data_IF_991006473888
#
_entry.id   IF_991006473888
#
_cell.length_a   1.000
_cell.length_b   1.000
_cell.length_c   1.000
_cell.angle_alpha   90.00
_cell.angle_beta   90.00
_cell.angle_gamma   90.00
#
_symmetry.space_group_name_H-M   'P 1'
#
loop_
_entity.id
_entity.type
_entity.pdbx_description
1 polymer ?
#
# COMPACT_ATOMS: atom_id res chain seq x y z
N UNK A 1 3.81 0.22 13.59
CA UNK A 1 2.37 0.71 13.14
C UNK A 1 2.44 1.60 12.45
N UNK A 2 3.07 2.76 12.95
CA UNK A 2 2.93 3.98 12.94
C UNK A 2 3.20 4.21 10.84
N UNK A 3 4.81 3.84 10.82
CA UNK A 3 5.17 3.67 9.46
C UNK A 3 4.31 2.89 8.69
N UNK A 4 3.88 1.92 9.21
CA UNK A 4 2.93 1.14 7.89
C UNK A 4 1.94 2.14 7.66
N UNK A 5 1.06 3.14 8.44
CA UNK A 5 -0.25 3.83 8.11
C UNK A 5 0.51 5.29 6.73
N UNK A 6 1.64 5.97 7.34
CA UNK A 6 2.19 6.90 6.78
C UNK A 6 2.46 5.70 5.37
N UNK A 7 3.46 4.86 5.07
CA UNK A 7 3.60 4.08 4.19
C UNK A 7 2.57 4.16 3.25
N UNK A 8 1.47 3.94 3.36
CA UNK A 8 0.03 3.01 2.48
C UNK A 8 -0.31 4.54 2.22
N UNK A 9 -0.56 5.28 2.85
CA UNK A 9 -0.73 6.96 2.66
C UNK A 9 -0.48 7.47 1.55
N UNK A 10 1.30 7.37 1.01
CA UNK A 10 1.68 7.26 0.02
C UNK A 10 1.87 6.56 -1.01
N UNK A 11 1.87 5.25 -0.71
CA UNK A 11 1.34 4.32 -1.85
C UNK A 11 -0.16 4.29 -2.48
N UNK A 12 -0.87 4.76 -1.41
CA UNK A 12 -2.52 5.14 -2.24
C UNK A 12 -2.50 6.40 -3.06
N UNK A 13 -1.42 7.39 -2.89
CA UNK A 13 -1.18 8.79 -3.11
C UNK A 13 -2.17 9.40 -2.86
N UNK A 14 -3.13 9.11 -1.35
CA UNK A 14 -3.94 9.76 -1.11
C UNK A 14 -3.54 11.35 -0.06
N UNK A 15 -4.03 12.23 0.16
CA UNK A 15 -5.22 12.92 -1.45
C UNK A 15 -4.65 13.82 -2.21
N UNK A 16 -3.67 13.61 -2.60
CA UNK A 16 -2.84 13.68 -3.91
C UNK A 16 -2.95 12.84 -5.21
N UNK A 17 -3.79 12.17 -5.29
CA UNK A 17 -3.67 10.54 -6.22
C UNK A 17 -3.35 11.49 -7.68
N UNK A 18 -3.70 12.16 -7.79
CA UNK A 18 -3.60 13.62 -9.34
C UNK A 18 -2.93 14.59 -9.49
N UNK A 19 -2.06 14.34 -8.46
CA UNK A 19 -1.48 15.95 -8.22
C UNK A 19 0.24 15.58 -8.79
N UNK A 20 0.23 16.09 -10.34
CA UNK A 20 1.21 15.95 -11.10
C UNK A 20 1.48 17.32 -11.75
N UNK A 21 2.77 18.05 -11.71
CA UNK A 21 3.43 18.75 -12.26
C UNK A 21 4.40 18.75 -13.60
N UNK A 22 3.62 19.13 -14.07
CA UNK A 22 4.49 19.39 -15.69
C UNK A 22 5.91 20.57 -15.83
N UNK A 23 6.98 19.94 -15.27
CA UNK A 23 8.42 21.43 -15.35
C UNK A 23 9.13 21.34 -16.24
N UNK A 24 9.50 21.68 -17.13
CA UNK A 24 10.56 21.95 -18.25
C UNK A 24 10.29 20.37 -19.30
N UNK A 25 9.13 20.10 -19.09
CA UNK A 25 9.12 18.98 -19.87
C UNK A 25 9.13 17.68 -19.30
N UNK A 26 9.58 17.80 -18.23
CA UNK A 26 9.22 16.11 -16.91
C UNK A 26 7.91 16.27 -15.94
N UNK A 27 7.54 15.21 -16.19
CA UNK A 27 5.93 15.13 -14.99
C UNK A 27 6.98 14.74 -13.67
N UNK A 28 6.99 15.31 -12.63
CA UNK A 28 6.67 15.29 -11.82
C UNK A 28 5.59 14.71 -10.52
N UNK A 29 5.21 13.78 -10.10
CA UNK A 29 4.59 13.34 -9.17
C UNK A 29 4.78 12.82 -7.90
N UNK A 30 3.62 12.75 -6.84
CA UNK A 30 4.53 11.97 -5.84
C UNK A 30 5.39 10.82 -5.26
N UNK A 31 6.02 10.43 -5.44
CA UNK A 31 7.06 8.90 -5.53
C UNK A 31 6.57 8.04 -4.72
N UNK A 32 6.07 6.94 -5.26
CA UNK A 32 5.31 6.15 -4.66
C UNK A 32 6.88 4.95 -3.68
N UNK A 33 7.87 5.11 -4.18
CA UNK A 33 8.84 4.61 -3.46
C UNK A 33 9.16 4.92 -2.11
N UNK A 34 8.84 5.98 -1.82
CA UNK A 34 8.71 6.65 -0.23
C UNK A 34 7.60 6.19 0.44
N UNK A 35 6.60 5.57 -0.18
CA UNK A 35 5.68 5.00 0.69
C UNK A 35 6.41 3.67 1.16
N UNK A 36 7.18 2.32 -0.08
CA UNK A 36 7.37 1.81 0.14
C UNK A 36 8.71 2.15 1.20
N UNK A 37 9.90 2.94 1.05
CA UNK A 37 10.92 3.01 2.23
C UNK A 37 9.81 3.40 3.77
N UNK A 38 8.82 3.84 4.09
CA UNK A 38 8.21 4.03 5.44
C UNK A 38 7.61 2.32 5.38
N UNK A 39 7.16 1.86 4.56
CA UNK A 39 6.40 0.29 4.81
C UNK A 39 7.84 -0.93 5.50
N UNK A 40 8.89 -0.37 4.59
CA UNK A 40 10.01 -1.19 5.07
C UNK A 40 10.73 -0.88 6.20
N UNK A 41 10.37 0.12 7.14
CA UNK A 41 10.75 0.77 7.95
C UNK A 41 9.47 -0.13 9.02
N UNK A 42 8.19 0.55 9.17
CA UNK A 42 7.75 -0.45 9.28
C UNK A 42 7.38 -1.66 9.84
N UNK A 43 8.16 -2.21 9.03
CA UNK A 43 8.21 -4.19 8.96
C UNK A 43 9.32 -4.39 9.52
N UNK A 44 10.59 -3.51 9.51
CA UNK A 44 11.72 -3.82 10.51
C UNK A 44 11.26 -3.42 12.14
N UNK A 45 10.73 -2.45 12.45
CA UNK A 45 10.17 -2.32 13.61
C UNK A 45 9.23 -3.48 14.41
N UNK A 46 8.41 -3.91 13.38
CA UNK A 46 7.00 -4.90 13.52
C UNK A 46 7.93 -6.35 13.83
N UNK A 47 9.33 -6.38 13.44
CA UNK A 47 9.77 -7.66 13.09
C UNK A 47 9.45 -8.55 14.52
N UNK A 48 9.78 -8.39 15.43
CA UNK A 48 9.44 -9.22 16.70
C UNK A 48 7.95 -10.06 17.27
N UNK A 49 6.54 -8.69 16.29
CA UNK A 49 5.79 -8.68 16.49
C UNK A 49 4.98 -9.97 15.47
N UNK A 50 5.50 -10.39 14.59
CA UNK A 50 4.83 -11.63 13.32
C UNK A 50 6.05 -11.99 12.41
N UNK A 51 6.50 -13.27 12.72
CA UNK A 51 7.35 -13.73 11.49
C UNK A 51 6.83 -13.50 10.32
N UNK A 52 5.53 -12.97 9.68
CA UNK A 52 5.10 -12.62 8.45
C UNK A 52 5.77 -11.10 7.90
N UNK A 53 5.78 -10.44 9.03
CA UNK A 53 6.80 -9.19 8.51
C UNK A 53 8.62 -9.24 8.12
N UNK A 54 8.97 -10.45 9.60
CA UNK A 54 10.13 -10.77 8.55
C UNK A 54 10.33 -11.19 7.67
N UNK A 55 10.25 -12.01 6.96
CA UNK A 55 9.59 -12.79 5.14
C UNK A 55 9.57 -11.49 4.48
N UNK A 56 8.70 -10.22 4.77
CA UNK A 56 8.14 -8.98 3.53
C UNK A 56 9.56 -8.05 3.78
N UNK A 57 10.24 -8.12 4.48
CA UNK A 57 11.48 -7.16 4.49
C UNK A 57 12.08 -7.17 2.83
N UNK A 58 12.89 -8.47 2.52
CA UNK A 58 13.72 -8.18 1.29
C UNK A 58 12.23 -8.28 0.05
N UNK A 59 10.74 -8.56 0.33
CA UNK A 59 9.99 -8.12 -0.81
C UNK A 59 10.04 -6.38 -1.04
N UNK A 60 9.55 -5.90 0.43
CA UNK A 60 9.53 -4.29 0.36
C UNK A 60 10.82 -3.77 -0.29
N UNK A 61 12.06 -4.44 -0.51
CA UNK A 61 12.94 -3.38 -0.98
C UNK A 61 12.85 -3.76 -2.26
N UNK A 62 11.88 -4.80 -2.88
CA UNK A 62 12.07 -5.36 -3.99
C UNK A 62 11.49 -4.11 -4.69
N UNK A 63 10.22 -3.79 -4.20
CA UNK A 63 9.18 -2.79 -4.00
C UNK A 63 9.84 -1.42 -4.73
N UNK A 64 10.79 -0.96 -3.72
CA UNK A 64 11.39 -0.02 -3.94
C UNK A 64 12.28 0.20 -4.39
N UNK A 65 13.46 -0.27 -4.83
CA UNK A 65 13.80 -0.62 -6.66
C UNK A 65 12.87 -0.07 -7.86
N UNK A 66 11.68 -1.46 -7.79
CA UNK A 66 10.84 -1.26 -9.08
C UNK A 66 9.81 0.07 -8.86
N UNK A 67 9.92 0.37 -7.85
CA UNK A 67 8.78 1.99 -7.95
C UNK A 67 9.61 2.54 -7.58
N UNK A 68 10.77 2.90 -7.56
CA UNK A 68 11.85 3.81 -8.19
C UNK A 68 12.54 3.92 -9.25
N UNK A 69 12.92 2.98 -10.19
CA UNK A 69 12.81 2.97 -11.48
C UNK A 69 11.61 3.57 -12.88
N UNK A 70 10.32 2.36 -12.14
CA UNK A 70 8.88 2.91 -12.45
C UNK A 70 8.74 4.33 -12.63
N UNK A 71 9.32 5.05 -11.69
CA UNK A 71 9.04 6.39 -11.19
C UNK A 71 10.34 7.70 -12.16
N UNK A 72 11.20 7.36 -12.57
CA UNK A 72 12.24 7.51 -13.08
C UNK A 72 11.85 7.47 -15.02
N UNK A 73 11.23 6.40 -15.13
CA UNK A 73 10.91 5.81 -16.15
C UNK A 73 9.62 6.89 -17.19
N UNK A 74 8.89 6.78 -16.07
CA UNK A 74 7.62 8.04 -15.95
C UNK A 74 7.92 9.22 -16.40
N UNK A 75 9.02 10.39 -15.24
CA UNK A 75 9.34 11.41 -15.25
C UNK A 75 10.04 11.57 -17.13
N UNK A 76 10.94 10.48 -17.53
CA UNK A 76 11.34 10.87 -18.83
C UNK A 76 10.19 10.83 -19.92
N UNK A 77 9.37 10.16 -19.99
CA UNK A 77 8.27 9.77 -20.44
C UNK A 77 8.73 8.18 -20.89
N UNK A 78 9.97 7.69 -20.67
CA UNK A 78 10.16 6.40 -21.81
C UNK A 78 9.50 5.39 -21.87
N UNK A 79 8.25 5.30 -20.72
CA UNK A 79 7.46 4.42 -20.87
C UNK A 79 6.52 4.22 -22.13
N UNK A 80 6.18 5.61 -22.94
CA UNK A 80 5.27 5.74 -23.67
C UNK A 80 5.38 4.93 -25.33
N UNK A 81 6.47 4.30 -25.42
CA UNK A 81 6.57 3.78 -27.16
C UNK A 81 5.89 2.35 -27.19
N UNK A 82 5.00 2.07 -26.58
CA UNK A 82 4.42 0.77 -26.65
C UNK A 82 3.06 0.85 -25.62
N UNK A 83 1.65 1.01 -25.84
CA UNK A 83 0.76 0.79 -25.18
C UNK A 83 0.22 -0.56 -24.84
N UNK A 84 0.75 -1.67 -25.51
CA UNK A 84 0.39 -3.19 -24.74
C UNK A 84 1.27 -3.11 -23.54
N UNK A 85 2.60 -3.56 -24.34
CA UNK A 85 3.56 -3.39 -22.74
C UNK A 85 3.30 -2.37 -21.26
N UNK A 86 2.91 -1.58 -21.95
CA UNK A 86 2.93 -0.42 -20.70
C UNK A 86 1.77 -1.13 -19.89
N UNK A 87 0.57 -1.88 -20.61
CA UNK A 87 -0.84 -2.44 -19.63
C UNK A 87 -0.46 -3.29 -18.93
N UNK A 88 0.15 -4.41 -19.73
CA UNK A 88 0.56 -5.37 -18.88
C UNK A 88 1.42 -5.34 -17.99
N UNK A 89 2.24 -4.40 -18.01
CA UNK A 89 2.95 -3.81 -16.86
C UNK A 89 2.86 -3.42 -15.83
N UNK A 90 1.56 -2.39 -16.38
CA UNK A 90 0.55 -1.64 -14.63
C UNK A 90 -0.21 -3.07 -14.41
N UNK A 91 -0.90 -3.63 -14.89
CA UNK A 91 -1.34 -4.50 -14.89
C UNK A 91 -0.56 -5.65 -13.56
N UNK A 92 0.46 -6.01 -13.69
CA UNK A 92 1.70 -6.57 -12.97
C UNK A 92 1.82 -5.90 -11.59
N UNK A 93 2.20 -4.57 -11.65
CA UNK A 93 2.42 -4.09 -10.87
C UNK A 93 1.28 -4.00 -10.16
N UNK A 94 0.55 -3.12 -10.18
CA UNK A 94 -0.39 -2.80 -9.29
C UNK A 94 -0.87 -4.55 -8.51
N UNK A 95 -1.26 -5.74 -9.26
CA UNK A 95 -1.46 -6.95 -8.59
C UNK A 95 -0.57 -7.41 -7.69
N UNK A 96 1.16 -7.03 -7.93
CA UNK A 96 1.72 -7.20 -6.95
C UNK A 96 1.61 -6.43 -6.11
N UNK A 97 1.28 -5.27 -5.79
CA UNK A 97 1.26 -4.10 -4.99
C UNK A 97 0.22 -4.47 -4.02
N UNK A 98 -1.57 -4.65 -4.36
CA UNK A 98 -2.34 -5.13 -3.53
C UNK A 98 -1.77 -6.49 -3.05
N UNK A 99 -1.11 -7.66 -3.73
CA UNK A 99 -0.76 -8.77 -2.87
C UNK A 99 0.21 -8.30 -1.63
N UNK A 100 1.06 -7.50 -1.73
CA UNK A 100 2.03 -7.09 -1.10
C UNK A 100 1.15 -6.67 0.12
N UNK A 101 0.17 -5.25 -0.16
CA UNK A 101 -0.82 -4.94 0.92
C UNK A 101 -1.65 -6.15 1.64
N UNK A 102 -1.99 -7.36 1.09
CA UNK A 102 -2.64 -8.88 1.53
C UNK A 102 -1.81 -9.04 2.65
N UNK A 103 -0.24 -9.67 2.52
CA UNK A 103 0.61 -10.01 3.16
C UNK A 103 0.83 -8.79 4.66
N UNK A 104 0.92 -7.29 4.27
CA UNK A 104 0.66 -6.81 5.56
C UNK A 104 -0.26 -6.74 6.33
N UNK A 105 -1.41 -6.68 6.12
CA UNK A 105 -2.73 -7.14 6.93
C UNK A 105 -2.73 -8.69 7.38
N UNK A 106 -2.21 -9.70 6.97
CA UNK A 106 -2.32 -10.75 7.41
C UNK A 106 -1.47 -11.00 8.36
N UNK A 107 0.19 -9.86 8.12
CA UNK A 107 0.67 -9.93 9.51
C UNK A 107 0.43 -8.78 10.72
N UNK A 108 -0.56 -7.88 10.24
CA UNK A 108 -1.71 -7.45 11.20
C UNK A 108 -2.31 -8.37 11.82
N UNK A 109 -2.83 -9.03 11.46
CA UNK A 109 -3.82 -10.51 11.86
C UNK A 109 -2.63 -11.10 12.73
N UNK A 110 -1.62 -11.92 12.39
CA UNK A 110 -1.06 -12.55 13.37
C UNK A 110 -0.63 -11.48 14.74
N UNK A 111 -0.55 -10.41 14.66
CA UNK A 111 0.01 -9.65 15.93
C UNK A 111 -1.13 -9.49 16.95
N UNK A 112 -2.56 -9.54 16.09
CA UNK A 112 -3.61 -9.35 17.16
C UNK A 112 -3.75 -10.81 17.20
N UNK A 113 -3.73 -12.07 16.93
CA UNK A 113 -3.60 -13.41 17.41
C UNK A 113 -2.60 -13.61 18.43
N UNK A 114 -1.43 -12.71 18.26
CA UNK A 114 -0.27 -13.06 19.42
C UNK A 114 -0.24 -12.41 20.70
N UNK A 115 -0.59 -11.43 20.73
CA UNK A 115 -1.03 -10.14 21.56
C UNK A 115 -2.63 -11.11 22.22
N UNK A 116 -3.33 -11.35 21.41
CA UNK A 116 -4.82 -11.50 22.36
C UNK A 116 -5.20 -9.97 22.14
N UNK A 117 -5.45 -9.23 21.14
CA UNK A 117 -5.73 -7.61 21.72
C UNK A 117 -6.40 -7.30 20.20
N UNK A 118 -7.79 -6.83 20.21
CA UNK A 118 -8.43 -6.89 18.40
C UNK A 118 -7.37 -5.14 17.88
N UNK A 119 -6.69 -5.71 16.76
CA UNK A 119 -6.10 -4.49 15.94
C UNK A 119 -7.15 -4.29 14.67
N UNK A 120 -7.99 -4.88 14.48
CA UNK A 120 -9.26 -4.31 13.19
C UNK A 120 -9.39 -5.34 12.32
N UNK A 121 -8.03 -6.44 12.11
CA UNK A 121 -7.53 -6.69 11.23
C UNK A 121 -8.19 -7.34 10.08
N UNK A 122 -9.70 -7.76 10.87
CA UNK A 122 -10.98 -8.33 9.89
C UNK A 122 -11.90 -6.93 9.17
N UNK A 123 -11.38 -5.90 9.88
CA UNK A 123 -11.75 -4.97 9.01
C UNK A 123 -11.17 -4.51 8.20
N UNK A 124 -9.31 -4.66 8.72
CA UNK A 124 -9.47 -4.17 7.48
C UNK A 124 -8.58 -4.74 6.10
N UNK A 125 -8.91 -6.45 6.12
CA UNK A 125 -9.10 -7.49 5.33
C UNK A 125 -10.48 -7.00 4.65
N UNK A 126 -11.60 -6.53 5.19
CA UNK A 126 -12.24 -6.38 4.14
C UNK A 126 -12.24 -5.18 3.25
N UNK A 127 -11.38 -3.95 3.78
CA UNK A 127 -11.47 -3.06 3.43
C UNK A 127 -10.79 -3.18 2.30
N UNK A 128 -9.13 -4.28 2.24
CA UNK A 128 -8.29 -4.62 1.38
C UNK A 128 -8.93 -5.11 0.10
N UNK A 129 -10.22 -5.93 0.26
CA UNK A 129 -11.07 -6.95 -0.74
C UNK A 129 -11.50 -5.72 -1.48
N UNK A 130 -12.39 -4.80 -0.58
CA UNK A 130 -12.84 -3.50 -1.45
C UNK A 130 -12.05 -3.03 -2.31
N UNK A 131 -11.13 -2.85 -2.27
CA UNK A 131 -9.72 -1.88 -3.00
C UNK A 131 -9.24 -2.91 -4.04
N UNK A 132 -9.11 -4.20 -3.85
CA UNK A 132 -8.87 -5.25 -4.43
C UNK A 132 -10.24 -5.49 -6.04
N UNK A 133 -11.17 -5.32 -5.17
CA UNK A 133 -12.71 -5.72 -6.16
C UNK A 133 -12.73 -4.36 -7.08
N UNK A 134 -12.75 -3.11 -6.41
CA UNK A 134 -12.52 -1.86 -7.25
C UNK A 134 -11.17 -1.48 -8.55
N UNK A 135 -10.39 -2.10 -7.67
CA UNK A 135 -9.11 -2.14 -8.67
C UNK A 135 -9.33 -2.67 -10.36
N UNK A 136 -9.74 -3.98 -10.10
CA UNK A 136 -10.23 -4.97 -11.09
C UNK A 136 -11.02 -4.45 -11.51
N UNK A 137 -12.33 -3.56 -11.75
CA UNK A 137 -13.41 -3.36 -12.54
C UNK A 137 -12.61 -1.56 -12.63
N UNK A 138 -11.62 -0.89 -12.30
CA UNK A 138 -11.53 -0.14 -13.03
C UNK A 138 -10.38 -0.82 -14.13
N UNK A 139 -9.97 -1.94 -14.34
CA UNK A 139 -8.99 -2.18 -15.38
C UNK A 139 -10.11 -2.72 -16.51
N UNK A 140 -11.39 -3.01 -16.24
CA UNK A 140 -12.11 -3.49 -17.51
C UNK A 140 -12.19 -2.70 -18.68
N UNK A 141 -12.63 -3.44 -19.65
CA UNK A 141 -12.63 -1.78 -21.04
C UNK A 141 -13.68 -1.05 -20.48
N UNK A 142 -14.48 -1.22 -20.05
CA UNK A 142 -16.30 -0.63 -20.47
C UNK A 142 -16.33 0.88 -19.53
N UNK A 143 -16.13 1.78 -20.18
CA UNK A 143 -15.60 3.20 -20.02
C UNK A 143 -16.65 3.50 -18.35
N UNK A 144 -18.29 2.79 -18.36
CA UNK A 144 -18.87 3.54 -17.37
C UNK A 144 -18.22 2.76 -16.02
N UNK A 145 -18.03 1.48 -16.17
CA UNK A 145 -17.18 0.63 -15.00
C UNK A 145 -16.04 1.12 -14.59
N UNK A 146 -15.20 1.56 -15.61
CA UNK A 146 -13.75 2.19 -15.48
C UNK A 146 -13.78 3.24 -14.51
N UNK A 147 -14.69 4.25 -14.56
CA UNK A 147 -14.71 5.66 -13.82
C UNK A 147 -15.59 5.05 -12.52
N UNK A 148 -16.57 4.39 -12.33
CA UNK A 148 -17.02 3.67 -10.85
C UNK A 148 -16.30 3.32 -10.04
N UNK A 149 -15.08 2.47 -10.99
CA UNK A 149 -13.90 2.08 -10.38
C UNK A 149 -12.99 2.56 -9.53
N UNK A 150 -12.37 3.75 -10.31
CA UNK A 150 -11.86 4.56 -10.26
C UNK A 150 -11.72 5.45 -9.31
N UNK A 151 -13.53 6.02 -9.07
CA UNK A 151 -13.97 6.70 -7.81
C UNK A 151 -14.39 6.11 -6.01
N UNK A 152 -14.48 4.49 -6.84
CA UNK A 152 -14.50 3.53 -5.85
C UNK A 152 -13.20 3.23 -5.08
N UNK A 153 -12.17 3.42 -5.39
CA UNK A 153 -11.06 3.78 -5.60
C UNK A 153 -10.36 4.29 -4.57
N UNK A 154 -10.98 5.68 -4.55
CA UNK A 154 -10.50 6.71 -3.92
C UNK A 154 -11.25 6.32 -2.12
N UNK A 155 -12.30 5.98 -2.69
CA UNK A 155 -12.96 5.79 -0.98
C UNK A 155 -12.66 4.79 -0.61
N UNK A 156 -12.07 3.51 -0.71
CA UNK A 156 -12.41 2.35 -0.28
C UNK A 156 -10.61 2.03 0.01
N UNK A 157 -10.00 3.21 -0.54
CA UNK A 157 -8.64 3.34 -0.18
C UNK A 157 -8.52 4.19 1.27
N UNK A 158 -9.43 5.56 1.39
CA UNK A 158 -9.56 5.94 2.30
C UNK A 158 -10.48 5.28 3.44
N UNK A 159 -11.31 4.51 3.10
CA UNK A 159 -11.54 3.25 4.46
C UNK A 159 -10.54 2.91 4.71
N UNK A 160 -9.77 2.64 4.02
CA UNK A 160 -8.37 1.63 4.57
C UNK A 160 -7.61 2.21 5.72
N UNK A 161 -7.66 3.13 4.87
CA UNK A 161 -6.48 4.34 6.03
C UNK A 161 -7.01 4.46 7.13
N UNK A 162 -8.15 4.99 7.34
CA UNK A 162 -9.03 4.95 8.67
C UNK A 162 -9.06 3.36 9.47
N UNK A 163 -9.28 2.40 8.86
CA UNK A 163 -9.21 1.72 9.57
C UNK A 163 -7.22 0.99 9.94
N UNK A 164 -6.65 1.19 9.08
CA UNK A 164 -5.21 1.60 9.56
C UNK A 164 -4.70 2.17 10.26
N UNK A 165 -5.47 3.59 10.77
CA UNK A 165 -5.32 4.31 12.08
C UNK A 165 -6.15 3.94 12.94
N UNK A 166 -7.42 2.98 13.10
CA UNK A 166 -7.53 2.83 13.93
C UNK A 166 -6.94 1.49 14.72
N UNK A 167 -6.60 0.53 14.18
CA UNK A 167 -5.16 -0.23 13.82
C UNK A 167 -4.19 0.05 14.72
N UNK A 168 -3.09 1.34 14.32
CA UNK A 168 -2.46 1.94 14.78
C UNK A 168 -2.58 2.28 16.52
N UNK A 169 -3.78 2.98 16.53
CA UNK A 169 -3.95 3.55 17.96
C UNK A 169 -4.41 2.59 18.60
N UNK A 170 -4.80 1.00 18.55
CA UNK A 170 -4.94 0.09 19.47
C UNK A 170 -4.00 -0.37 19.53
N UNK A 171 -2.97 -0.24 18.61
CA UNK A 171 -1.32 -0.83 19.02
C UNK A 171 -0.93 -0.27 19.43
N UNK A 172 -0.86 0.77 19.81
CA UNK A 172 -0.08 1.84 20.98
C UNK A 172 -0.90 1.83 22.33
N UNK A 173 -2.21 1.35 22.49
CA UNK A 173 -2.54 1.58 23.91
C UNK A 173 -2.25 0.08 24.36
N UNK A 174 -2.07 -1.10 23.44
CA UNK A 174 -1.87 -2.27 23.56
C UNK A 174 -0.37 -2.22 24.32
N UNK A 175 0.61 -1.47 23.77
CA UNK A 175 2.04 -1.33 23.90
C UNK A 175 2.23 -0.51 25.63
N UNK A 176 0.98 0.68 25.86
CA UNK A 176 0.89 1.00 27.42
C UNK A 176 0.58 0.03 27.82
N UNK A 177 0.21 -0.78 27.89
CA UNK A 177 -0.75 -1.42 28.62
C UNK A 177 0.50 -3.00 29.19
N UNK A 178 1.18 -3.44 28.09
CA UNK A 178 1.62 -4.77 28.37
C UNK A 178 3.22 -4.43 27.50
N UNK A 179 4.05 -3.23 27.70
CA UNK A 179 5.33 -3.36 27.34
C UNK A 179 5.18 -4.08 25.49
N UNK A 180 6.38 -3.79 25.33
CA UNK A 180 7.08 -4.67 24.09
C UNK A 180 7.09 -5.70 24.31
N UNK A 181 6.86 -6.36 23.06
CA UNK A 181 7.27 -7.44 22.25
C UNK A 181 8.39 -7.95 23.23
N UNK A 182 8.45 -9.03 24.31
CA UNK A 182 9.89 -9.58 24.55
C UNK A 182 9.86 -11.36 23.56
N UNK A 183 10.80 -10.78 23.16
CA UNK A 183 11.97 -11.49 22.03
C UNK A 183 12.12 -12.91 22.24
#
# INVERSE_FOLDING_TARGET
MAYLFWGFLLIFKFPFAYLTFNLWGLTLGLPDFVGFLLVWRGLVVLTPESQIFKKLIPASIVFIFASTAKYILTMFNLLASDKMSTFVVGILYNTATLFFCYLVVRGIRDMEIKRNAEFYSAKLFRAWVAVFVFTICSMLPVNGLKLVGALGIVVVSAMFLVRMWDSMKNYKACLEKNGPAKE
#
